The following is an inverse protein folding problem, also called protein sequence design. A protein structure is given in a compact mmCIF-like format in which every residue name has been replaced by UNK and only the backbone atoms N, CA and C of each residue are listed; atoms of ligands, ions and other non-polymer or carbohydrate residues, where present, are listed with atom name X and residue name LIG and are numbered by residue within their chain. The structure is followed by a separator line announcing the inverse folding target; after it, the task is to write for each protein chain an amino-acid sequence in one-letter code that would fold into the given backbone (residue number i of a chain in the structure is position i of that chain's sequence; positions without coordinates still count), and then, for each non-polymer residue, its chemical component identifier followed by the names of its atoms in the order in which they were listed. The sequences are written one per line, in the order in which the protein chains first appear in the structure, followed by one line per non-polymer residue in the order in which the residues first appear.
data_IF_498588167106
#
_entry.id   IF_498588167106
#
_cell.length_a   1.000
_cell.length_b   1.000
_cell.length_c   1.000
_cell.angle_alpha   90.00
_cell.angle_beta   90.00
_cell.angle_gamma   90.00
#
_symmetry.space_group_name_H-M   'P 1'
#
loop_
_entity.id
_entity.type
_entity.pdbx_description
1 polymer ?
#
# COMPACT_ATOMS: atom_id res chain seq x y z
N UNK A 1 -9.46 -0.95 -12.32
CA UNK A 1 -8.57 -2.18 -11.54
C UNK A 1 -8.34 -1.61 -10.07
N UNK A 2 -8.69 -2.08 -9.13
CA UNK A 2 -8.19 -1.67 -7.66
C UNK A 2 -7.43 -2.58 -7.55
N UNK A 3 -6.16 -2.51 -6.48
CA UNK A 3 -4.74 -2.93 -5.31
C UNK A 3 -5.32 -2.32 -4.16
N UNK A 4 -4.77 -2.71 -2.80
CA UNK A 4 -4.58 -2.56 -1.99
C UNK A 4 -3.31 -2.68 -1.24
N UNK A 5 -2.69 -2.16 -0.53
CA UNK A 5 -1.38 -2.07 -0.04
C UNK A 5 -1.35 -1.73 1.80
N UNK A 6 -1.13 -2.95 2.15
CA UNK A 6 -0.97 -2.88 3.81
C UNK A 6 0.23 -2.62 4.24
N UNK A 7 -0.20 -1.72 5.21
CA UNK A 7 0.61 -0.39 6.16
C UNK A 7 0.87 -1.12 7.56
N UNK A 8 0.41 -2.01 7.79
CA UNK A 8 1.19 -2.73 9.13
C UNK A 8 2.61 -3.42 9.40
N UNK A 9 3.45 -3.01 10.00
CA UNK A 9 4.87 -3.24 10.16
C UNK A 9 5.16 -4.58 10.59
N UNK A 10 6.56 -4.89 9.71
CA UNK A 10 6.47 -6.43 10.11
C UNK A 10 6.42 -6.98 11.66
N UNK A 11 5.71 -8.21 11.86
CA UNK A 11 6.39 -8.53 13.38
C UNK A 11 5.17 -7.74 14.33
N UNK A 12 4.18 -6.93 13.83
CA UNK A 12 3.02 -6.68 14.39
C UNK A 12 1.87 -7.53 14.22
N UNK A 13 1.13 -8.06 15.17
CA UNK A 13 -0.41 -8.60 15.01
C UNK A 13 -1.22 -8.01 14.02
N UNK A 14 -1.92 -7.46 12.65
CA UNK A 14 -2.75 -6.65 12.03
C UNK A 14 -3.91 -6.74 12.72
N UNK A 15 -4.19 -7.90 13.30
CA UNK A 15 -5.64 -7.99 13.85
C UNK A 15 -5.88 -7.21 15.08
N UNK A 16 -4.76 -6.53 15.75
CA UNK A 16 -4.37 -5.99 16.84
C UNK A 16 -4.24 -4.65 16.49
N UNK A 17 -4.23 -4.07 15.02
CA UNK A 17 -3.98 -2.59 14.41
C UNK A 17 -5.25 -1.53 14.71
N UNK A 18 -4.91 -0.35 15.06
CA UNK A 18 -5.73 0.65 14.99
C UNK A 18 -5.91 0.90 13.53
N UNK A 19 -7.14 1.33 13.40
CA UNK A 19 -7.97 1.03 11.48
C UNK A 19 -7.28 2.87 11.15
N UNK A 20 -7.12 3.29 9.87
CA UNK A 20 -6.80 4.42 8.86
C UNK A 20 -7.29 5.40 9.72
N UNK A 21 -8.44 5.44 10.28
CA UNK A 21 -8.97 6.84 11.14
C UNK A 21 -9.50 7.17 12.25
N UNK A 22 -8.52 6.17 13.25
CA UNK A 22 -7.96 6.61 14.38
C UNK A 22 -6.65 7.40 14.89
N UNK A 23 -7.24 7.87 15.77
CA UNK A 23 -5.82 8.92 15.97
C UNK A 23 -4.23 8.15 16.19
N UNK A 24 -4.68 6.78 17.02
CA UNK A 24 -3.58 5.91 16.82
C UNK A 24 -3.22 5.09 15.86
N UNK A 25 -3.28 5.68 14.71
CA UNK A 25 -2.91 4.88 13.23
C UNK A 25 -1.63 4.88 13.10
N UNK A 26 -0.99 4.02 12.74
CA UNK A 26 0.56 4.02 12.50
C UNK A 26 0.59 3.51 11.25
N UNK A 27 1.16 3.78 10.36
CA UNK A 27 1.85 3.52 8.85
C UNK A 27 3.31 2.86 9.12
N UNK A 28 3.27 1.88 8.70
CA UNK A 28 4.73 1.33 8.06
C UNK A 28 5.07 2.16 6.62
N UNK A 29 5.92 2.90 7.00
CA UNK A 29 7.20 3.74 5.90
C UNK A 29 7.03 2.91 4.59
N UNK A 30 7.59 1.75 5.16
CA UNK A 30 8.36 1.07 3.69
C UNK A 30 7.27 1.31 2.43
N UNK A 31 5.92 0.88 3.22
CA UNK A 31 4.44 0.61 2.62
C UNK A 31 4.79 1.44 1.53
N UNK A 32 4.73 2.98 1.65
CA UNK A 32 4.82 3.95 0.65
C UNK A 32 5.95 3.77 -0.57
N UNK A 33 6.68 3.21 -0.19
CA UNK A 33 7.82 3.30 -1.72
C UNK A 33 7.34 2.02 -2.42
N UNK A 34 6.61 0.62 -1.55
CA UNK A 34 5.93 -0.56 -1.80
C UNK A 34 4.50 0.01 -3.24
N UNK A 35 3.66 1.46 -2.31
CA UNK A 35 2.34 1.68 -2.97
C UNK A 35 3.09 2.54 -4.38
N UNK A 36 3.93 3.13 -3.97
CA UNK A 36 4.22 4.15 -5.35
C UNK A 36 4.77 3.45 -6.57
N UNK A 37 5.62 2.34 -6.06
CA UNK A 37 6.30 1.18 -7.11
C UNK A 37 4.93 0.53 -7.93
N UNK A 38 4.43 0.03 -6.95
CA UNK A 38 2.55 -0.33 -7.69
C UNK A 38 2.31 0.28 -8.58
N UNK A 39 2.18 1.40 -7.78
CA UNK A 39 0.94 2.17 -8.78
C UNK A 39 1.75 2.49 -10.04
N UNK A 40 2.77 2.82 -9.86
CA UNK A 40 3.81 3.36 -11.24
C UNK A 40 3.61 2.36 -11.96
N UNK A 41 3.70 0.77 -11.80
CA UNK A 41 4.07 -0.35 -12.92
C UNK A 41 2.81 -0.62 -13.28
N UNK A 42 1.76 -0.50 -12.60
CA UNK A 42 0.50 -0.67 -13.63
C UNK A 42 0.11 0.18 -14.22
N UNK A 43 0.58 1.69 -14.16
CA UNK A 43 0.23 2.78 -15.07
C UNK A 43 1.20 2.43 -15.97
N UNK A 44 2.13 1.95 -16.17
CA UNK A 44 3.18 1.66 -17.68
C UNK A 44 2.52 1.14 -18.08
N UNK A 45 2.14 -0.56 -17.59
CA UNK A 45 1.84 -1.73 -17.94
C UNK A 45 0.37 -1.35 -18.78
N UNK A 46 -0.50 -0.36 -17.99
CA UNK A 46 -1.80 0.36 -18.96
C UNK A 46 -1.31 0.91 -20.15
N UNK A 47 -0.46 1.57 -19.89
CA UNK A 47 -0.05 2.72 -21.21
C UNK A 47 0.60 1.54 -22.37
N UNK A 48 1.73 0.77 -21.80
CA UNK A 48 2.25 0.11 -23.29
C UNK A 48 1.17 -1.35 -23.57
N UNK A 49 0.24 -1.87 -22.92
CA UNK A 49 -1.03 -2.39 -23.50
C UNK A 49 -1.69 -2.05 -24.87
N UNK A 50 -2.02 -0.63 -24.67
CA UNK A 50 -2.94 0.15 -25.95
C UNK A 50 -1.58 0.81 -26.27
N UNK A 51 -0.33 0.48 -26.82
CA UNK A 51 0.14 0.86 -27.78
C UNK A 51 0.69 -0.08 -29.40
#
# INVERSE_FOLDING_TARGET
MFFFVGATAPGIDPTKTYSNHSPKFMVDEDALLLGLRALTHVTCDYLEANG
#
